data_IF_340926308755
#
_entry.id   IF_340926308755
#
_cell.length_a   1.000
_cell.length_b   1.000
_cell.length_c   1.000
_cell.angle_alpha   90.00
_cell.angle_beta   90.00
_cell.angle_gamma   90.00
#
_symmetry.space_group_name_H-M   'P 1'
#
loop_
_entity.id
_entity.type
_entity.pdbx_description
1 polymer ?
#
# COMPACT_ATOMS: atom_id res chain seq x y z
N UNK A 1 -20.23 14.67 -10.62
CA UNK A 1 -20.47 16.22 -10.91
C UNK A 1 -19.25 16.67 -12.31
N UNK A 2 -17.96 16.20 -11.37
CA UNK A 2 -16.56 16.97 -12.18
C UNK A 2 -15.66 16.09 -12.68
N UNK A 3 -15.74 14.41 -12.19
CA UNK A 3 -15.21 13.48 -12.77
C UNK A 3 -15.94 12.99 -13.95
N UNK A 4 -17.01 13.28 -14.51
CA UNK A 4 -17.61 13.06 -15.43
C UNK A 4 -16.91 13.97 -16.79
N UNK A 5 -17.22 14.87 -16.37
CA UNK A 5 -16.80 15.88 -17.19
C UNK A 5 -15.06 16.34 -17.53
N UNK A 6 -14.38 15.74 -16.93
CA UNK A 6 -12.49 15.42 -16.68
C UNK A 6 -12.57 14.19 -17.90
N UNK A 7 -13.83 13.06 -17.54
CA UNK A 7 -13.84 12.01 -18.24
C UNK A 7 -13.97 12.10 -19.77
N UNK A 8 -15.04 13.17 -20.21
CA UNK A 8 -15.70 13.73 -21.46
C UNK A 8 -14.68 14.52 -22.18
N UNK A 9 -13.93 15.04 -21.53
CA UNK A 9 -12.43 16.32 -22.24
C UNK A 9 -11.45 14.47 -22.76
N UNK A 10 -11.27 13.51 -22.25
CA UNK A 10 -10.23 13.14 -22.40
C UNK A 10 -11.29 11.97 -23.42
N UNK A 11 -11.93 11.63 -23.30
CA UNK A 11 -13.14 10.56 -24.18
C UNK A 11 -12.64 11.24 -25.77
N UNK A 12 -12.41 12.10 -26.11
CA UNK A 12 -11.92 13.21 -27.40
C UNK A 12 -10.76 12.31 -28.03
N UNK A 13 -9.91 12.36 -27.33
CA UNK A 13 -8.42 12.50 -27.49
C UNK A 13 -7.50 10.92 -27.31
N UNK A 14 -8.73 9.76 -27.70
CA UNK A 14 -8.20 8.53 -27.49
C UNK A 14 -7.45 7.23 -28.18
N UNK A 15 -5.80 8.64 -28.20
CA UNK A 15 -4.76 7.88 -28.90
C UNK A 15 -3.78 8.76 -28.41
N UNK A 16 -3.31 9.54 -27.37
CA UNK A 16 -2.11 9.90 -26.71
C UNK A 16 -1.44 9.21 -25.61
N UNK A 17 -0.08 9.06 -26.11
CA UNK A 17 0.30 8.83 -25.09
C UNK A 17 0.75 9.39 -23.58
N UNK A 18 0.18 8.55 -22.82
CA UNK A 18 0.51 9.49 -21.09
C UNK A 18 1.79 9.34 -20.22
N UNK A 19 1.92 10.05 -19.67
CA UNK A 19 3.63 9.82 -18.80
C UNK A 19 3.70 9.01 -17.94
N UNK A 20 2.78 7.77 -17.95
CA UNK A 20 3.07 7.07 -17.17
C UNK A 20 3.62 5.36 -17.88
N UNK A 21 3.53 5.93 -19.00
CA UNK A 21 3.59 4.28 -20.17
C UNK A 21 5.14 5.22 -20.99
N UNK A 22 5.51 6.69 -21.37
CA UNK A 22 6.66 6.79 -22.37
C UNK A 22 7.50 6.45 -21.81
N UNK A 23 7.83 5.77 -22.89
CA UNK A 23 9.60 5.12 -22.61
C UNK A 23 10.22 6.35 -22.77
N UNK A 24 11.95 6.24 -22.13
CA UNK A 24 12.79 7.05 -21.85
C UNK A 24 13.28 7.71 -20.51
N UNK A 25 14.56 7.81 -20.72
CA UNK A 25 15.24 8.07 -19.03
C UNK A 25 14.51 9.26 -18.55
N UNK A 26 14.20 10.16 -19.38
CA UNK A 26 12.90 11.24 -18.52
C UNK A 26 11.84 10.77 -18.01
N UNK A 27 10.70 9.84 -18.81
CA UNK A 27 9.56 9.70 -17.97
C UNK A 27 9.77 8.21 -17.04
N UNK A 28 11.32 7.68 -17.61
CA UNK A 28 11.33 6.65 -15.84
C UNK A 28 11.62 7.55 -14.75
N UNK A 29 12.52 8.14 -15.11
CA UNK A 29 12.79 9.17 -13.75
C UNK A 29 11.34 10.12 -12.79
N UNK A 30 10.58 10.13 -14.28
CA UNK A 30 9.00 11.00 -13.93
C UNK A 30 8.29 9.99 -12.83
N UNK A 31 8.12 8.29 -13.39
CA UNK A 31 7.78 7.48 -12.53
C UNK A 31 8.01 7.40 -11.46
N UNK A 32 9.18 7.08 -11.11
CA UNK A 32 9.85 7.20 -9.83
C UNK A 32 9.90 8.25 -9.04
N UNK A 33 10.01 9.45 -9.27
CA UNK A 33 9.71 10.63 -8.61
C UNK A 33 8.44 11.08 -8.10
N UNK A 34 7.22 10.32 -9.06
CA UNK A 34 5.47 10.11 -8.72
C UNK A 34 5.58 9.22 -7.64
N UNK A 35 6.10 7.95 -8.14
CA UNK A 35 5.99 6.24 -6.84
C UNK A 35 6.53 7.20 -5.95
N UNK A 36 7.87 7.94 -5.72
CA UNK A 36 8.32 8.30 -4.30
C UNK A 36 7.93 9.79 -3.52
N UNK A 37 6.99 10.36 -4.58
CA UNK A 37 6.51 11.77 -3.94
C UNK A 37 5.15 11.01 -2.66
N UNK A 38 4.35 9.75 -3.31
CA UNK A 38 3.32 9.58 -2.43
C UNK A 38 4.03 8.99 -1.18
N UNK A 39 5.41 8.19 -1.46
CA UNK A 39 5.91 7.71 -0.27
C UNK A 39 6.13 8.50 0.85
N UNK A 40 6.96 9.69 0.52
CA UNK A 40 7.06 10.52 0.89
C UNK A 40 5.91 11.72 2.05
N UNK A 41 4.91 11.66 0.68
CA UNK A 41 3.62 12.02 1.29
C UNK A 41 3.32 11.78 2.72
N UNK A 42 2.73 10.29 2.32
CA UNK A 42 2.25 9.38 3.63
C UNK A 42 3.34 9.43 5.08
N UNK A 43 4.69 9.32 4.59
CA UNK A 43 6.06 9.62 5.87
C UNK A 43 5.51 10.90 6.31
N UNK A 44 5.69 12.11 5.87
CA UNK A 44 5.45 13.37 6.07
C UNK A 44 4.20 13.19 7.22
N UNK A 45 2.91 13.36 6.38
CA UNK A 45 1.59 12.89 7.35
C UNK A 45 1.55 12.37 8.62
N UNK A 46 2.69 11.47 8.71
CA UNK A 46 2.85 10.09 10.02
C UNK A 46 2.33 10.77 11.27
N UNK A 47 2.73 12.00 11.18
CA UNK A 47 2.86 12.22 12.80
C UNK A 47 1.17 13.17 13.66
N UNK A 48 0.31 13.34 12.46
CA UNK A 48 -0.70 13.99 13.13
C UNK A 48 -2.29 13.65 11.96
N UNK A 49 -1.45 14.50 10.39
CA UNK A 49 -2.75 14.68 9.60
C UNK A 49 -2.79 13.41 8.54
N UNK A 50 -2.31 12.06 8.90
CA UNK A 50 -2.38 11.17 8.81
C UNK A 50 -3.71 10.37 9.19
N UNK A 51 -4.18 10.80 10.68
CA UNK A 51 -5.09 10.44 11.16
C UNK A 51 -6.97 11.21 11.37
N UNK A 52 -6.43 12.35 10.49
CA UNK A 52 -7.66 13.51 10.33
C UNK A 52 -8.72 13.19 10.36
N UNK A 53 -8.75 11.67 9.59
CA UNK A 53 -10.23 11.39 9.29
C UNK A 53 -10.72 11.87 7.86
N UNK A 54 -10.20 12.72 6.83
CA UNK A 54 -10.50 13.75 5.88
C UNK A 54 -9.41 13.39 4.62
N UNK A 55 -8.33 13.79 5.19
CA UNK A 55 -7.17 13.64 4.27
C UNK A 55 -7.46 12.57 3.11
N UNK A 56 -6.74 11.28 3.90
CA UNK A 56 -6.73 9.78 3.19
C UNK A 56 -7.99 9.44 2.66
N UNK A 57 -9.08 9.84 3.54
CA UNK A 57 -10.18 9.46 2.84
C UNK A 57 -10.33 10.02 1.28
N UNK A 58 -10.15 11.26 1.51
CA UNK A 58 -10.43 12.04 0.51
C UNK A 58 -9.48 11.61 -0.92
N UNK A 59 -8.26 11.11 -0.80
CA UNK A 59 -7.13 10.65 -1.47
C UNK A 59 -7.78 9.22 -1.97
N UNK A 60 -7.93 8.50 -1.45
CA UNK A 60 -8.46 7.08 -1.33
C UNK A 60 -9.81 6.89 -2.60
N UNK A 61 -10.79 8.02 -1.44
CA UNK A 61 -12.44 8.09 -2.12
C UNK A 61 -11.82 8.37 -4.15
N UNK A 62 -10.96 9.60 -4.22
CA UNK A 62 -10.57 10.22 -5.20
C UNK A 62 -9.63 8.94 -6.70
N UNK A 63 -8.77 8.65 -5.80
CA UNK A 63 -7.98 7.21 -6.16
C UNK A 63 -9.02 6.05 -6.70
N UNK A 64 -9.65 6.06 -6.01
CA UNK A 64 -10.70 4.48 -6.42
C UNK A 64 -11.78 5.05 -7.40
N UNK A 65 -12.30 6.16 -7.14
CA UNK A 65 -13.26 6.47 -8.81
C UNK A 65 -12.51 6.84 -9.79
N UNK A 66 -11.06 7.14 -9.88
CA UNK A 66 -10.12 7.58 -11.09
C UNK A 66 -9.71 5.65 -11.38
N UNK A 67 -9.56 4.83 -10.58
CA UNK A 67 -9.57 3.50 -10.75
C UNK A 67 -10.55 2.96 -11.51
N UNK A 68 -11.80 3.03 -11.40
CA UNK A 68 -13.23 2.54 -11.97
C UNK A 68 -13.31 3.66 -13.05
N UNK A 69 -12.38 4.67 -13.39
CA UNK A 69 -12.66 5.07 -15.05
C UNK A 69 -13.04 4.12 -16.41
N UNK A 70 -13.42 4.68 -17.43
CA UNK A 70 -13.18 4.12 -18.94
C UNK A 70 -12.34 4.29 -19.32
N UNK A 71 -11.27 5.09 -19.13
CA UNK A 71 -9.89 5.84 -19.61
C UNK A 71 -8.79 4.43 -19.17
N UNK A 72 -8.15 4.21 -20.15
CA UNK A 72 -6.66 3.28 -19.50
C UNK A 72 -5.68 4.77 -18.87
N UNK A 73 -6.19 5.99 -19.45
CA UNK A 73 -4.98 6.48 -18.65
C UNK A 73 -5.20 7.02 -16.82
N UNK A 74 -6.45 7.00 -16.92
CA UNK A 74 -6.72 7.42 -15.52
C UNK A 74 -6.57 6.06 -14.44
N UNK A 75 -6.96 4.99 -15.34
CA UNK A 75 -6.84 3.76 -14.64
C UNK A 75 -5.66 3.48 -14.35
N UNK A 76 -4.94 3.68 -15.00
CA UNK A 76 -3.34 3.03 -14.74
C UNK A 76 -2.76 3.90 -13.54
N UNK A 77 -2.77 4.99 -13.79
CA UNK A 77 -2.34 6.30 -13.25
C UNK A 77 -2.85 6.53 -11.82
N UNK A 78 -3.83 6.20 -11.45
CA UNK A 78 -4.54 5.83 -10.24
C UNK A 78 -4.29 4.29 -9.42
N UNK A 79 -4.31 3.55 -10.65
CA UNK A 79 -3.94 2.20 -9.48
C UNK A 79 -2.41 2.35 -9.37
N UNK A 80 -1.11 2.92 -9.91
CA UNK A 80 -0.20 2.80 -9.72
C UNK A 80 -0.14 3.87 -8.28
N UNK A 81 -0.49 5.09 -8.39
CA UNK A 81 -1.27 5.65 -6.99
C UNK A 81 -1.63 5.14 -5.64
N UNK A 82 -2.07 4.60 -6.06
CA UNK A 82 -2.84 3.73 -4.97
C UNK A 82 -2.45 2.62 -4.58
N UNK A 83 -1.54 1.64 -5.35
CA UNK A 83 -0.37 0.58 -4.70
C UNK A 83 0.54 1.26 -4.14
N UNK A 84 1.19 1.73 -4.45
CA UNK A 84 2.08 3.27 -3.88
C UNK A 84 1.59 3.31 -2.22
N UNK A 85 0.56 4.46 -2.61
CA UNK A 85 0.22 4.77 -1.19
C UNK A 85 -0.01 3.43 0.20
N UNK A 86 -0.56 2.78 -1.04
CA UNK A 86 -0.69 1.54 0.16
C UNK A 86 0.53 0.57 0.63
N UNK A 87 1.45 1.03 -0.10
CA UNK A 87 2.33 0.33 0.22
C UNK A 87 3.64 1.06 1.42
N UNK A 88 3.38 2.78 1.16
CA UNK A 88 3.78 3.59 2.13
C UNK A 88 2.99 3.39 3.50
N UNK A 89 1.57 3.33 3.43
CA UNK A 89 0.60 2.87 4.64
C UNK A 89 1.17 1.52 5.27
N UNK A 90 1.25 0.81 4.61
CA UNK A 90 2.35 -0.67 5.19
C UNK A 90 3.73 -0.36 5.83
N UNK A 91 4.44 0.66 5.29
CA UNK A 91 5.43 1.15 6.22
C UNK A 91 5.45 1.38 7.52
N UNK A 92 4.15 2.76 7.45
CA UNK A 92 3.83 3.60 8.67
C UNK A 92 2.97 2.49 9.89
N UNK A 93 2.22 1.44 9.37
CA UNK A 93 2.16 0.36 10.30
C UNK A 93 2.90 -0.49 10.88
N UNK A 94 4.16 -0.89 10.22
CA UNK A 94 5.08 -1.59 10.69
C UNK A 94 5.83 -0.61 11.12
N UNK A 95 6.56 0.52 11.45
CA UNK A 95 6.47 1.76 12.48
C UNK A 95 6.12 1.62 13.30
N UNK A 96 4.97 1.76 13.52
CA UNK A 96 3.95 1.81 15.12
C UNK A 96 4.00 0.66 15.28
N UNK A 97 3.94 -0.36 14.79
CA UNK A 97 4.04 -1.51 15.22
C UNK A 97 4.94 -1.74 16.82
N UNK A 98 6.36 -1.60 15.78
CA UNK A 98 7.70 -1.53 16.40
C UNK A 98 7.76 -0.42 17.46
N UNK A 99 7.08 0.80 17.63
CA UNK A 99 6.67 1.89 18.40
C UNK A 99 6.17 1.66 19.48
N UNK A 100 5.10 0.59 19.54
CA UNK A 100 4.15 0.10 20.17
C UNK A 100 4.75 -0.96 21.35
N UNK A 101 5.52 -1.68 20.35
CA UNK A 101 6.25 -3.07 21.38
C UNK A 101 7.60 -2.38 22.01
N UNK A 102 8.42 -1.27 21.35
CA UNK A 102 9.13 -0.31 22.62
C UNK A 102 8.09 0.44 23.47
N UNK A 103 7.19 0.50 23.28
CA UNK A 103 6.78 1.32 24.28
C UNK A 103 6.25 0.36 25.63
N UNK A 104 5.77 -0.88 25.26
CA UNK A 104 5.45 -2.03 25.79
C UNK A 104 6.44 -2.36 26.41
N UNK A 105 7.39 -2.63 26.13
CA UNK A 105 8.87 -2.90 26.90
C UNK A 105 9.36 -1.71 28.27
N UNK A 106 9.32 -0.56 27.67
CA UNK A 106 9.18 0.33 28.88
C UNK A 106 7.79 0.38 29.67
N UNK A 107 7.08 0.24 29.30
CA UNK A 107 6.13 0.11 30.64
C UNK A 107 6.68 -0.70 31.81
N UNK A 108 6.88 -1.99 31.04
CA UNK A 108 7.19 -3.28 31.97
C UNK A 108 8.21 -2.84 32.84
N UNK A 109 9.66 -2.48 32.14
CA UNK A 109 10.61 -2.10 33.08
C UNK A 109 10.38 -0.97 33.95
N UNK A 110 9.72 -0.04 33.67
CA UNK A 110 9.23 1.10 34.83
C UNK A 110 8.23 0.57 35.95
N UNK A 111 6.98 -0.48 35.59
CA UNK A 111 6.74 -1.18 36.70
C UNK A 111 7.32 -2.27 37.54
N UNK A 112 8.40 -2.41 36.97
CA UNK A 112 9.17 -3.41 37.63
C UNK A 112 10.26 -2.55 38.64
N UNK A 113 10.19 -1.13 38.68
CA UNK A 113 10.84 -0.16 39.93
C UNK A 113 10.43 0.25 40.67
N UNK A 114 10.97 0.08 42.08
CA UNK A 114 10.83 0.18 43.49
C UNK A 114 9.57 1.74 42.67
N UNK A 115 8.71 1.61 43.70
CA UNK A 115 7.50 2.27 43.58
C UNK A 115 7.13 3.44 44.02
N UNK A 116 7.41 4.81 43.87
CA UNK A 116 6.84 5.94 44.19
C UNK A 116 5.80 6.73 43.22
N UNK A 117 5.20 7.88 44.32
CA UNK A 117 4.31 8.70 43.58
C UNK A 117 4.94 9.33 42.09
N UNK A 118 5.77 9.66 41.37
CA UNK A 118 6.50 9.51 40.37
C UNK A 118 6.44 8.38 38.97
N UNK A 119 6.63 7.25 39.88
CA UNK A 119 6.69 6.10 39.00
C UNK A 119 5.81 6.13 38.14
N UNK A 120 4.28 6.11 38.89
CA UNK A 120 2.66 6.07 38.87
C UNK A 120 2.49 6.94 37.79
N UNK A 121 2.88 8.29 37.47
CA UNK A 121 2.41 8.89 36.62
C UNK A 121 2.90 8.94 35.41
N UNK A 122 4.12 8.12 35.57
CA UNK A 122 5.06 8.07 34.13
C UNK A 122 4.44 7.02 33.67
N UNK A 123 3.87 5.97 34.39
CA UNK A 123 3.05 4.67 33.83
C UNK A 123 1.53 5.29 33.35
N UNK A 124 0.72 6.11 33.81
CA UNK A 124 -0.25 6.33 33.27
C UNK A 124 -0.24 6.97 32.03
N UNK A 125 1.00 7.63 31.51
CA UNK A 125 1.73 8.86 30.38
C UNK A 125 1.77 7.27 29.18
N UNK A 126 2.63 6.31 29.70
CA UNK A 126 3.28 5.36 29.09
C UNK A 126 1.85 4.01 28.74
N UNK A 127 1.15 4.01 29.20
CA UNK A 127 -0.28 3.63 28.95
C UNK A 127 -0.90 4.54 27.92
N UNK A 128 -1.17 5.74 28.34
CA UNK A 128 -2.01 6.83 27.33
C UNK A 128 -0.54 6.46 25.94
N UNK A 129 0.12 6.51 25.43
CA UNK A 129 0.43 6.28 24.56
C UNK A 129 0.42 5.02 23.87
N UNK A 130 0.09 4.10 25.14
CA UNK A 130 -0.21 2.37 24.16
C UNK A 130 -1.42 2.58 23.76
N UNK A 131 -2.23 3.30 24.36
CA UNK A 131 -3.96 3.28 23.59
C UNK A 131 -4.03 4.03 22.10
N UNK A 132 -3.26 5.48 22.42
CA UNK A 132 -3.25 5.92 21.02
C UNK A 132 -2.35 5.32 19.86
N UNK A 133 -1.39 4.44 20.24
CA UNK A 133 -0.83 3.73 19.27
C UNK A 133 -1.64 2.34 18.55
N UNK A 134 -2.62 2.20 19.78
CA UNK A 134 -3.57 1.26 19.36
C UNK A 134 -4.53 1.43 18.12
N UNK A 135 -5.19 3.03 19.01
CA UNK A 135 -5.91 3.04 17.78
C UNK A 135 -5.43 4.11 16.61
N UNK A 136 -4.52 4.32 16.86
CA UNK A 136 -3.63 4.74 15.20
C UNK A 136 -3.74 3.65 14.07
N UNK A 137 -3.26 2.24 14.92
CA UNK A 137 -3.34 1.06 14.26
C UNK A 137 -4.62 0.11 13.75
N UNK A 138 -5.30 0.72 14.14
CA UNK A 138 -7.08 0.44 14.21
C UNK A 138 -7.40 1.41 12.58
N UNK A 139 -6.95 2.44 12.74
CA UNK A 139 -7.12 3.71 11.45
C UNK A 139 -6.25 3.27 9.86
N UNK A 140 -5.23 2.92 10.11
CA UNK A 140 -3.89 2.55 9.08
C UNK A 140 -4.71 1.26 8.68
N UNK A 141 -5.00 0.22 9.40
CA UNK A 141 -5.85 -0.59 8.92
C UNK A 141 -6.92 -1.05 8.13
N UNK A 142 -7.64 0.38 8.66
CA UNK A 142 -8.95 1.20 7.70
C UNK A 142 -8.60 1.07 6.79
N UNK A 143 -7.59 2.00 6.12
CA UNK A 143 -6.80 2.24 5.24
C UNK A 143 -6.62 1.14 4.51
N UNK A 144 -5.95 0.64 5.00
CA UNK A 144 -5.04 -0.22 3.94
C UNK A 144 -6.49 -1.40 3.64
N UNK A 145 -7.10 -1.91 3.98
CA UNK A 145 -8.69 -2.57 3.84
C UNK A 145 -9.12 -1.61 2.59
N UNK A 146 -9.72 -0.11 3.09
CA UNK A 146 -10.05 0.39 1.89
C UNK A 146 -9.33 0.79 0.31
N UNK A 147 -8.34 1.21 0.47
CA UNK A 147 -7.06 0.68 -0.76
C UNK A 147 -7.35 -0.45 -1.53
N UNK A 148 -7.14 -1.64 -0.66
CA UNK A 148 -7.23 -3.07 -1.30
C UNK A 148 -8.92 -3.51 -2.14
N UNK A 149 -9.38 -2.99 -1.21
CA UNK A 149 -11.11 -3.44 -1.77
C UNK A 149 -11.34 -2.81 -2.82
N UNK A 150 -10.92 -1.12 -2.63
CA UNK A 150 -11.45 -0.19 -3.45
C UNK A 150 -10.72 -0.39 -5.02
N UNK A 151 -9.30 -0.61 -4.92
CA UNK A 151 -8.19 -0.18 -6.07
C UNK A 151 -7.75 -1.85 -6.14
N UNK A 152 -7.23 -2.09 -5.59
CA UNK A 152 -6.53 -3.69 -5.83
C UNK A 152 -7.74 -4.97 -6.11
N UNK A 153 -8.80 -5.13 -5.83
CA UNK A 153 -9.55 -6.28 -6.16
C UNK A 153 -10.10 -5.62 -6.94
N UNK A 154 -10.80 -4.68 -7.61
CA UNK A 154 -11.07 -4.24 -8.79
C UNK A 154 -10.32 -4.18 -10.11
N UNK A 155 -8.63 -4.01 -9.79
CA UNK A 155 -7.76 -3.86 -10.68
C UNK A 155 -6.88 -5.22 -10.88
N UNK A 156 -6.92 -6.13 -10.41
CA UNK A 156 -5.92 -6.82 -10.53
C UNK A 156 -5.99 -8.19 -11.58
N UNK A 157 -7.44 -7.95 -12.37
CA UNK A 157 -7.66 -8.45 -13.26
C UNK A 157 -7.99 -7.81 -14.83
N UNK A 158 -7.91 -6.36 -14.80
CA UNK A 158 -7.74 -4.99 -15.46
C UNK A 158 -7.54 -6.32 -17.10
N UNK A 159 -8.22 -5.36 -17.96
CA UNK A 159 -7.79 -5.71 -19.29
C UNK A 159 -6.36 -5.55 -20.08
N UNK A 160 -5.97 -4.18 -19.07
CA UNK A 160 -4.71 -3.73 -19.44
C UNK A 160 -3.65 -4.77 -18.59
N UNK A 161 -2.53 -5.13 -19.47
CA UNK A 161 -1.57 -6.03 -19.13
C UNK A 161 -0.63 -5.35 -17.78
N UNK A 162 -0.64 -3.90 -18.11
CA UNK A 162 0.84 -3.23 -17.20
C UNK A 162 -0.33 -2.67 -15.96
N UNK A 163 -1.53 -2.95 -15.96
CA UNK A 163 -2.08 -2.28 -14.65
C UNK A 163 -2.06 -3.83 -13.68
N UNK A 164 -2.46 -4.68 -14.90
CA UNK A 164 -2.14 -6.21 -14.06
C UNK A 164 -0.47 -6.51 -12.99
N UNK A 165 0.44 -6.05 -14.33
CA UNK A 165 1.66 -6.62 -13.78
C UNK A 165 1.85 -5.48 -12.36
N UNK A 166 1.48 -4.01 -12.44
CA UNK A 166 1.70 -3.29 -11.20
C UNK A 166 0.89 -4.03 -9.91
N UNK A 167 -0.41 -4.27 -9.60
CA UNK A 167 -0.75 -4.68 -8.93
C UNK A 167 -0.27 -6.20 -8.43
N UNK A 168 0.41 -6.48 -9.27
CA UNK A 168 1.48 -7.98 -8.92
C UNK A 168 2.88 -7.71 -8.27
N UNK A 169 3.40 -6.50 -8.97
CA UNK A 169 4.24 -6.55 -8.45
C UNK A 169 3.94 -6.04 -6.67
N UNK A 170 2.92 -4.97 -6.31
CA UNK A 170 2.99 -4.58 -5.32
C UNK A 170 2.67 -5.47 -4.22
N UNK A 171 1.80 -6.25 -4.47
CA UNK A 171 1.63 -7.57 -3.88
C UNK A 171 2.55 -8.84 -3.18
N UNK A 172 3.40 -8.56 -4.22
CA UNK A 172 4.58 -9.29 -3.82
C UNK A 172 5.78 -8.32 -3.00
N UNK A 173 5.37 -7.19 -3.31
CA UNK A 173 6.07 -6.09 -2.18
C UNK A 173 5.74 -6.40 -0.52
N UNK A 174 4.60 -6.22 -0.84
CA UNK A 174 3.98 -6.67 0.49
C UNK A 174 3.94 -7.94 1.46
N UNK A 175 3.87 -9.10 0.91
CA UNK A 175 4.18 -10.29 0.91
C UNK A 175 5.66 -10.40 1.47
N UNK A 176 6.76 -9.65 1.19
CA UNK A 176 8.18 -9.37 1.32
C UNK A 176 8.15 -8.62 2.68
N UNK A 177 7.37 -7.60 2.40
CA UNK A 177 7.61 -6.71 4.05
C UNK A 177 6.28 -6.74 5.06
N UNK A 178 5.64 -7.87 5.01
CA UNK A 178 4.71 -7.51 5.92
C UNK A 178 4.18 -8.92 6.06
N UNK A 179 4.87 -10.35 6.05
CA UNK A 179 4.67 -11.39 5.80
C UNK A 179 3.57 -12.38 6.83
N UNK A 180 3.76 -11.47 7.71
CA UNK A 180 2.84 -12.51 9.33
C UNK A 180 1.18 -11.75 8.39
N UNK A 181 0.76 -10.86 7.68
CA UNK A 181 -0.53 -10.52 7.20
C UNK A 181 -0.51 -10.99 5.68
N UNK A 182 0.53 -10.83 4.99
CA UNK A 182 -0.14 -11.08 3.47
C UNK A 182 0.53 -12.13 3.39
N UNK A 183 1.03 -13.32 3.90
CA UNK A 183 1.75 -14.74 3.36
C UNK A 183 0.39 -15.54 4.08
N UNK A 184 -0.52 -15.39 3.45
CA UNK A 184 -1.50 -16.76 3.86
C UNK A 184 -2.61 -16.99 2.19
N UNK A 185 -3.43 -17.82 2.40
CA UNK A 185 -4.32 -18.00 1.54
C UNK A 185 -4.98 -16.66 1.03
N UNK A 186 -5.78 -16.35 1.73
CA UNK A 186 -5.99 -14.80 1.66
C UNK A 186 -5.96 -14.49 0.33
N UNK A 187 -4.91 -13.75 0.26
CA UNK A 187 -3.56 -13.04 -0.73
C UNK A 187 -3.12 -13.76 -1.70
N UNK A 188 -2.70 -15.25 -1.20
CA UNK A 188 -1.97 -15.73 -1.98
C UNK A 188 -2.80 -16.19 -3.11
N UNK A 189 -3.76 -16.77 -3.25
CA UNK A 189 -5.18 -16.54 -4.22
C UNK A 189 -4.57 -15.43 -5.62
N UNK A 190 -4.40 -14.66 -5.04
CA UNK A 190 -4.49 -13.70 -5.89
C UNK A 190 -3.23 -13.88 -7.34
N UNK A 191 -1.87 -13.82 -6.45
CA UNK A 191 -0.28 -14.31 -7.45
C UNK A 191 -1.34 -15.62 -8.17
N UNK A 192 -2.00 -16.73 -7.64
CA UNK A 192 -1.94 -18.23 -7.90
C UNK A 192 -2.44 -17.88 -9.56
N UNK A 193 -4.10 -17.39 -9.10
CA UNK A 193 -4.69 -16.91 -10.44
C UNK A 193 -3.95 -16.11 -11.43
N UNK A 194 -2.96 -15.27 -11.16
CA UNK A 194 -2.60 -14.36 -11.89
C UNK A 194 -0.96 -15.30 -12.95
N UNK A 195 -0.59 -16.50 -12.29
CA UNK A 195 0.11 -17.12 -13.27
C UNK A 195 -0.76 -17.90 -14.23
N UNK A 196 -1.58 -17.91 -14.53
CA UNK A 196 -2.88 -18.60 -16.02
C UNK A 196 -2.96 -17.45 -16.31
N UNK A 197 -2.51 -16.28 -16.44
CA UNK A 197 -2.72 -15.02 -16.90
C UNK A 197 -2.01 -15.00 -18.49
N UNK A 198 -2.85 -14.58 -19.55
CA UNK A 198 -2.04 -15.11 -20.86
C UNK A 198 -1.17 -14.10 -21.43
N UNK A 199 -0.81 -13.12 -20.05
CA UNK A 199 0.59 -12.20 -20.86
C UNK A 199 1.85 -12.97 -20.28
N UNK A 200 2.72 -13.14 -20.92
CA UNK A 200 4.12 -14.14 -20.58
C UNK A 200 5.14 -12.79 -19.56
N UNK A 201 4.32 -11.79 -19.70
CA UNK A 201 5.11 -10.69 -18.79
C UNK A 201 5.32 -11.28 -16.79
N UNK A 202 3.93 -11.16 -17.06
CA UNK A 202 3.35 -11.57 -15.44
C UNK A 202 4.09 -12.91 -14.90
N UNK A 203 4.31 -13.99 -16.03
CA UNK A 203 4.79 -15.35 -15.17
C UNK A 203 6.00 -14.36 -15.24
N UNK A 204 6.97 -13.82 -16.09
CA UNK A 204 7.98 -13.90 -15.93
C UNK A 204 8.37 -13.18 -14.82
N UNK A 205 7.63 -11.83 -14.42
CA UNK A 205 7.99 -11.07 -12.72
C UNK A 205 7.77 -12.51 -11.87
N UNK A 206 7.03 -12.99 -11.88
CA UNK A 206 6.19 -14.08 -10.75
C UNK A 206 7.81 -15.12 -10.91
N UNK A 207 8.12 -15.56 -11.95
CA UNK A 207 9.09 -16.94 -12.12
C UNK A 207 10.70 -16.70 -12.96
N UNK A 208 10.84 -15.22 -12.99
CA UNK A 208 12.15 -14.95 -13.03
C UNK A 208 12.87 -14.30 -11.85
N UNK A 209 14.03 -13.79 -11.96
CA UNK A 209 15.15 -13.76 -11.17
C UNK A 209 15.14 -12.78 -10.16
N UNK A 210 13.79 -11.86 -10.29
CA UNK A 210 13.35 -10.59 -9.50
C UNK A 210 13.52 -11.64 -7.87
N UNK A 211 14.24 -10.58 -7.17
CA UNK A 211 13.87 -10.43 -5.63
C UNK A 211 12.35 -11.19 -5.14
N UNK A 212 11.65 -10.88 -5.41
CA UNK A 212 10.09 -11.51 -5.47
C UNK A 212 9.91 -12.80 -5.86
N UNK A 213 10.22 -13.49 -7.15
CA UNK A 213 10.64 -14.85 -7.75
C UNK A 213 11.10 -15.41 -6.65
N UNK A 214 12.29 -15.21 -6.36
CA UNK A 214 13.07 -15.71 -5.43
C UNK A 214 12.56 -15.94 -4.00
N UNK A 215 11.88 -15.46 -3.46
CA UNK A 215 11.05 -15.13 -2.05
C UNK A 215 10.04 -16.22 -2.15
N UNK A 216 9.44 -15.71 -3.39
CA UNK A 216 8.12 -17.37 -3.63
C UNK A 216 8.71 -17.77 -3.61
N UNK A 217 9.81 -18.22 -4.46
CA UNK A 217 10.16 -19.96 -4.71
C UNK A 217 10.67 -20.40 -3.48
N UNK A 218 11.81 -19.54 -2.58
CA UNK A 218 12.07 -20.06 -1.05
C UNK A 218 10.66 -20.31 -0.09
N UNK A 219 9.64 -19.96 -0.10
CA UNK A 219 9.01 -20.12 1.03
C UNK A 219 7.39 -20.75 0.48
N UNK A 220 6.79 -20.55 -0.73
CA UNK A 220 5.97 -21.95 -1.37
C UNK A 220 7.07 -23.34 -1.27
N UNK A 221 8.44 -23.44 -1.47
CA UNK A 221 9.02 -24.52 -0.95
C UNK A 221 8.91 -24.98 0.27
N UNK A 222 9.08 -24.32 1.48
CA UNK A 222 8.95 -24.25 2.51
C UNK A 222 7.54 -24.67 3.40
N UNK A 223 6.55 -24.65 2.60
CA UNK A 223 4.70 -24.42 3.16
C UNK A 223 4.07 -25.63 1.94
N UNK A 224 5.06 -26.52 1.46
CA UNK A 224 4.42 -28.01 0.39
C UNK A 224 5.65 -28.49 1.59
#
# INVERSE_FOLDING_TARGET
>A
GRDVHVCFLFHVQSNEDYPVIRTGPYWKKFKANFCEFIAVLVQQCQCSVLYDSYLMDTIISLLTGLADSVIRAFRHTSTLAAMKLLTAVISVHLNLDVNKHNAQRLYEVEKNRISGKKTNYRLDQLERKRKEYDQKLVEIQNMMHAIFKGTFLSRYRDVVPEIRATCIEEIGNWIIAYPDVFLNDSYLKYIGWMLYDKVKFLSFLLCGGSRFGRILKLKLFSCF
#
